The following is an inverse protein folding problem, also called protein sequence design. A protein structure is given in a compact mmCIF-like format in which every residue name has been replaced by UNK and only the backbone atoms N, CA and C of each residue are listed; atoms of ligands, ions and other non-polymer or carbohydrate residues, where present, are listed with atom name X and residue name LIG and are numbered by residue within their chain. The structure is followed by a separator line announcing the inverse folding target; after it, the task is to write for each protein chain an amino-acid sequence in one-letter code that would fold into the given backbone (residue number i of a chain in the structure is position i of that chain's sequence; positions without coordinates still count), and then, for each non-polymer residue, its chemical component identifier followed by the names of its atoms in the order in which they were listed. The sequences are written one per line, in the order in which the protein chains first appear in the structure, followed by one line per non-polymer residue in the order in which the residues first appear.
data_IF_652331750611
#
_entry.id   IF_652331750611
#
_cell.length_a   1.000
_cell.length_b   1.000
_cell.length_c   1.000
_cell.angle_alpha   90.00
_cell.angle_beta   90.00
_cell.angle_gamma   90.00
#
_symmetry.space_group_name_H-M   'P 1'
#
loop_
_entity.id
_entity.type
_entity.pdbx_description
1 polymer ?
#
# COMPACT_ATOMS: atom_id res chain seq x y z
N UNK A 1 6.71 6.93 13.43
CA UNK A 1 5.97 7.66 12.43
C UNK A 1 6.34 6.39 10.66
N UNK A 2 5.87 6.54 10.11
CA UNK A 2 5.69 5.99 9.23
C UNK A 2 6.06 6.82 7.42
N UNK A 3 6.42 6.45 6.80
CA UNK A 3 6.39 7.21 5.10
C UNK A 3 5.25 6.72 4.37
N UNK A 4 4.56 7.56 3.81
CA UNK A 4 3.72 6.76 2.70
C UNK A 4 4.91 7.04 1.89
N UNK A 5 4.62 6.30 0.77
CA UNK A 5 5.69 5.42 -0.83
C UNK A 5 5.13 6.37 -1.54
N UNK A 6 3.77 6.97 -1.74
CA UNK A 6 3.54 7.78 -3.18
C UNK A 6 3.86 9.21 -2.88
N UNK A 7 3.48 9.91 -1.90
CA UNK A 7 3.59 11.07 -1.41
C UNK A 7 5.39 11.68 -0.65
N UNK A 8 5.70 10.12 -0.03
CA UNK A 8 6.91 10.59 0.83
C UNK A 8 7.16 11.12 1.94
N UNK A 9 6.02 11.61 2.27
CA UNK A 9 5.55 12.40 3.52
C UNK A 9 5.63 11.35 4.87
N UNK A 10 6.41 11.73 5.50
CA UNK A 10 6.28 10.82 7.52
C UNK A 10 4.76 11.30 8.41
N UNK A 11 4.50 10.02 8.35
CA UNK A 11 3.07 10.33 9.07
C UNK A 11 2.74 9.43 10.12
N UNK A 12 1.85 9.87 11.29
CA UNK A 12 1.62 8.35 12.13
C UNK A 12 1.15 7.51 11.79
N UNK A 13 1.05 6.17 11.98
CA UNK A 13 1.39 5.09 11.48
C UNK A 13 -0.73 5.30 11.24
N UNK A 14 -0.93 5.86 12.46
CA UNK A 14 -2.53 5.65 12.51
C UNK A 14 -3.27 6.40 11.46
N UNK A 15 -2.05 7.40 10.83
CA UNK A 15 -2.65 8.12 9.67
C UNK A 15 -2.68 6.84 7.82
N UNK A 16 -1.84 6.08 8.00
CA UNK A 16 -1.23 5.47 7.04
C UNK A 16 -2.43 4.08 6.50
N UNK A 17 -2.48 3.35 5.76
CA UNK A 17 -3.00 2.15 5.43
C UNK A 17 -1.71 1.58 5.27
N UNK A 18 -1.73 0.47 5.69
CA UNK A 18 -0.09 -0.85 5.56
C UNK A 18 -0.41 -1.70 4.89
N UNK A 19 0.12 -2.09 3.73
CA UNK A 19 -0.37 -2.98 2.73
C UNK A 19 0.83 -4.23 2.35
N UNK A 20 0.61 -5.41 2.72
CA UNK A 20 1.85 -6.24 3.32
C UNK A 20 1.69 -7.07 1.75
N UNK A 21 2.57 -7.73 1.14
CA UNK A 21 2.99 -8.55 0.31
C UNK A 21 2.76 -9.85 0.76
N UNK A 22 1.62 -10.99 0.68
CA UNK A 22 1.99 -12.05 1.19
C UNK A 22 1.15 -13.35 0.29
N UNK A 23 2.06 -14.96 0.13
CA UNK A 23 1.62 -15.51 -0.74
C UNK A 23 1.16 -15.17 -2.37
N UNK A 24 1.91 -14.45 -3.20
CA UNK A 24 2.23 -13.40 -4.24
C UNK A 24 1.02 -12.45 -4.07
N UNK A 25 0.22 -12.16 -3.44
CA UNK A 25 -0.73 -11.54 -3.31
C UNK A 25 -0.61 -9.99 -2.93
N UNK A 26 -0.85 -8.79 -2.87
CA UNK A 26 -1.17 -7.60 -2.38
C UNK A 26 -2.06 -7.90 -1.46
N UNK A 27 -2.36 -7.37 0.06
CA UNK A 27 -3.29 -7.60 0.41
C UNK A 27 -3.05 -6.75 1.84
N UNK A 28 -4.30 -5.60 1.96
CA UNK A 28 -4.13 -4.70 3.09
C UNK A 28 -4.10 -4.99 4.72
N UNK A 29 -3.28 -4.41 5.15
CA UNK A 29 -2.81 -4.93 6.67
C UNK A 29 -3.63 -3.61 7.46
N UNK A 30 -5.17 -4.05 7.54
CA UNK A 30 -5.81 -2.97 8.43
C UNK A 30 -5.51 -3.18 10.20
N UNK A 31 -5.41 -4.05 10.82
CA UNK A 31 -4.80 -4.00 12.15
C UNK A 31 -3.29 -3.82 12.07
N UNK A 32 -2.61 -3.93 11.43
CA UNK A 32 -1.29 -3.82 11.41
C UNK A 32 -0.28 -4.46 11.96
N UNK A 33 -0.54 -6.36 11.97
CA UNK A 33 -0.28 -7.13 12.76
C UNK A 33 0.12 -8.15 11.49
N UNK A 34 0.11 -8.19 10.04
CA UNK A 34 0.95 -8.98 9.15
C UNK A 34 2.07 -8.89 9.56
N UNK A 35 2.99 -9.94 9.88
CA UNK A 35 3.94 -10.06 9.13
C UNK A 35 5.43 -9.79 8.15
N UNK A 36 6.71 -9.53 8.13
CA UNK A 36 7.34 -8.85 6.83
C UNK A 36 6.94 -7.81 6.50
N UNK A 37 7.77 -7.42 5.15
CA UNK A 37 7.76 -6.05 5.17
C UNK A 37 6.22 -5.57 4.14
N UNK A 38 6.16 -4.16 5.17
CA UNK A 38 4.82 -3.23 4.22
C UNK A 38 5.06 -1.91 3.86
N UNK A 39 4.04 -1.76 2.79
CA UNK A 39 4.29 -0.41 2.20
C UNK A 39 3.18 0.43 2.89
N UNK A 40 3.54 1.69 3.52
CA UNK A 40 2.41 2.39 3.65
C UNK A 40 2.07 3.74 2.67
N UNK A 41 0.71 4.31 3.13
CA UNK A 41 -0.13 4.91 1.83
C UNK A 41 -0.91 5.77 2.60
N UNK A 42 -0.98 6.99 2.89
CA UNK A 42 -1.82 7.58 2.99
C UNK A 42 -3.33 8.51 2.50
N UNK A 43 -3.83 7.99 1.32
CA UNK A 43 -4.54 8.28 0.60
C UNK A 43 -4.76 7.64 -0.97
N UNK A 44 -5.84 7.41 -0.95
CA UNK A 44 -6.22 6.98 -2.67
C UNK A 44 -5.28 7.24 -3.50
N UNK A 45 -5.19 9.20 -3.88
CA UNK A 45 -4.42 9.63 -4.73
C UNK A 45 -2.80 9.32 -4.71
N UNK A 46 -2.31 9.04 -3.36
CA UNK A 46 -1.11 8.25 -3.24
C UNK A 46 -0.57 6.83 -3.36
N UNK A 47 -1.92 6.23 -3.39
CA UNK A 47 -1.79 5.11 -3.98
C UNK A 47 -1.70 5.27 -5.24
N UNK A 48 -2.47 5.47 -6.25
CA UNK A 48 -2.52 5.38 -7.58
C UNK A 48 -1.14 6.31 -8.15
N UNK A 49 -0.40 7.36 -7.28
CA UNK A 49 1.03 8.00 -7.51
C UNK A 49 1.70 6.89 -7.30
N UNK A 50 1.66 5.65 -6.48
CA UNK A 50 2.75 4.74 -6.03
C UNK A 50 2.46 3.42 -6.93
N UNK A 51 1.51 3.16 -7.43
CA UNK A 51 1.20 2.27 -8.59
C UNK A 51 2.03 2.91 -9.90
N UNK A 52 1.69 4.14 -9.91
CA UNK A 52 2.40 4.95 -11.46
C UNK A 52 4.23 4.82 -11.34
N UNK A 53 4.36 4.84 -10.17
CA UNK A 53 6.00 4.88 -9.87
C UNK A 53 6.89 3.12 -9.91
N UNK A 54 5.40 2.34 -9.55
CA UNK A 54 5.96 1.06 -9.70
C UNK A 54 6.48 1.17 -8.63
N UNK A 55 6.13 1.88 -7.40
CA UNK A 55 6.79 1.39 -5.74
C UNK A 55 6.28 0.42 -5.22
N UNK A 56 5.54 -0.43 -5.43
CA UNK A 56 5.16 -1.31 -4.36
C UNK A 56 5.90 -2.51 -5.12
N UNK A 57 6.30 -2.21 -6.73
CA UNK A 57 7.33 -3.76 -6.99
C UNK A 57 8.38 -3.06 -6.62
N UNK A 58 8.92 -2.27 -6.50
CA UNK A 58 10.13 -2.03 -6.14
C UNK A 58 10.40 -2.47 -4.39
N UNK A 59 9.38 -2.00 -3.71
CA UNK A 59 9.45 -2.29 -2.10
C UNK A 59 9.36 -3.63 -2.16
N UNK A 60 8.66 -4.18 -2.80
CA UNK A 60 8.14 -5.90 -2.86
C UNK A 60 9.35 -6.78 -3.66
N UNK A 61 10.10 -6.35 -4.25
CA UNK A 61 10.80 -6.53 -5.45
C UNK A 61 10.35 -8.16 -6.14
N UNK A 62 9.03 -7.70 -6.94
CA UNK A 62 8.59 -9.00 -7.70
C UNK A 62 7.64 -7.62 -8.44
N UNK A 63 6.89 -8.59 -9.52
CA UNK A 63 5.93 -8.03 -9.83
C UNK A 63 4.45 -7.96 -9.67
N UNK A 64 3.87 -6.92 -9.56
CA UNK A 64 2.65 -6.60 -9.03
C UNK A 64 1.42 -6.58 -10.12
N UNK A 65 0.38 -7.92 -9.62
CA UNK A 65 -0.39 -8.06 -10.48
C UNK A 65 -1.88 -6.90 -10.58
N UNK A 66 -2.13 -6.73 -11.83
CA UNK A 66 -3.37 -5.86 -12.24
C UNK A 66 -4.77 -5.68 -11.31
N UNK A 67 -4.87 -7.30 -11.31
CA UNK A 67 -6.07 -6.94 -10.40
C UNK A 67 -6.35 -7.59 -9.10
N UNK A 68 -4.62 -7.10 -8.02
CA UNK A 68 -4.15 -6.69 -7.03
C UNK A 68 -4.37 -5.67 -6.27
N UNK A 69 -4.09 -4.90 -7.31
CA UNK A 69 -4.08 -3.20 -7.42
C UNK A 69 -5.65 -2.79 -7.46
N UNK A 70 -6.49 -3.34 -8.72
CA UNK A 70 -7.79 -2.88 -8.76
C UNK A 70 -8.43 -3.20 -7.31
N UNK A 71 -8.26 -4.55 -6.95
CA UNK A 71 -8.87 -4.82 -5.29
C UNK A 71 -8.84 -4.03 -4.02
N UNK A 72 -7.20 -3.35 -3.94
CA UNK A 72 -6.98 -2.46 -3.03
C UNK A 72 -7.63 -1.38 -3.25
N UNK A 73 -7.44 -0.74 -4.44
CA UNK A 73 -7.70 0.45 -4.89
C UNK A 73 -9.41 0.60 -4.83
N UNK A 74 -10.19 0.09 -4.96
CA UNK A 74 -11.65 -0.43 -4.08
C UNK A 74 -11.70 -0.10 -2.57
N UNK A 75 -10.96 -0.81 -2.11
CA UNK A 75 -10.85 -0.81 -0.40
C UNK A 75 -10.70 1.26 -0.06
N UNK A 76 -9.99 1.76 -0.50
CA UNK A 76 -9.65 3.13 -0.15
C UNK A 76 -10.72 3.97 -0.85
N UNK A 77 -11.32 3.52 -2.16
CA UNK A 77 -12.29 4.48 -2.61
C UNK A 77 -13.65 4.20 -1.36
N UNK A 78 -13.65 2.74 -0.52
CA UNK A 78 -15.07 2.63 0.11
C UNK A 78 -14.61 3.43 1.46
N UNK A 79 -13.47 3.68 1.89
CA UNK A 79 -12.93 4.61 3.03
C UNK A 79 -12.93 5.93 3.45
N UNK A 80 -13.64 6.43 1.86
CA UNK A 80 -14.16 8.18 1.64
C UNK A 80 -15.47 8.43 2.90
#
# INVERSE_FOLDING_TARGET
MRRCIGCRESKPQSDLTRIVFRDGTLVPDLRGREPGRGAYICSAKCFDEAVRRKAFARAFRTMIRPEDIERIREIFDEQR
#
